data_IF_135289844726
#
_entry.id   IF_135289844726
#
_cell.length_a   1.000
_cell.length_b   1.000
_cell.length_c   1.000
_cell.angle_alpha   90.00
_cell.angle_beta   90.00
_cell.angle_gamma   90.00
#
_symmetry.space_group_name_H-M   'P 1'
#
loop_
_entity.id
_entity.type
_entity.pdbx_description
1 polymer ?
#
# COMPACT_ATOMS: atom_id res chain seq x y z
N UNK A 1 33.60 -53.71 -62.86
CA UNK A 1 34.77 -52.87 -64.17
C UNK A 1 34.04 -51.34 -63.62
N UNK A 2 35.04 -50.55 -63.54
CA UNK A 2 34.63 -49.20 -62.89
C UNK A 2 34.12 -48.31 -61.99
N UNK A 3 34.32 -47.24 -61.28
CA UNK A 3 35.27 -46.77 -61.23
C UNK A 3 34.94 -45.65 -59.91
N UNK A 4 36.13 -45.36 -58.94
CA UNK A 4 36.13 -44.96 -57.77
C UNK A 4 35.97 -43.22 -58.09
N UNK A 5 34.58 -42.83 -56.91
CA UNK A 5 35.31 -41.31 -56.57
C UNK A 5 34.81 -41.25 -55.69
N UNK A 6 35.78 -40.97 -54.56
CA UNK A 6 36.35 -40.36 -52.97
C UNK A 6 35.91 -38.60 -53.41
N UNK A 7 35.55 -37.75 -52.59
CA UNK A 7 35.66 -36.70 -51.83
C UNK A 7 34.84 -36.54 -50.38
N UNK A 8 35.66 -37.30 -49.28
CA UNK A 8 36.04 -35.77 -48.50
C UNK A 8 35.23 -34.78 -47.50
N UNK A 9 34.25 -34.61 -46.57
CA UNK A 9 35.41 -34.80 -45.57
C UNK A 9 34.51 -34.66 -44.03
N UNK A 10 34.80 -35.07 -42.96
CA UNK A 10 34.72 -34.09 -41.81
C UNK A 10 34.24 -35.36 -40.69
N UNK A 11 35.26 -35.97 -39.73
CA UNK A 11 35.27 -35.71 -38.48
C UNK A 11 34.62 -36.26 -37.37
N UNK A 12 35.14 -37.12 -36.44
CA UNK A 12 35.20 -37.51 -35.03
C UNK A 12 33.80 -37.75 -34.41
N UNK A 13 32.93 -38.74 -33.69
CA UNK A 13 33.79 -39.84 -32.98
C UNK A 13 33.99 -39.15 -31.31
N UNK A 14 33.42 -39.50 -30.61
CA UNK A 14 32.82 -40.31 -29.54
C UNK A 14 32.12 -40.00 -28.59
N UNK A 15 31.55 -41.33 -28.25
CA UNK A 15 31.23 -41.72 -27.06
C UNK A 15 30.31 -40.80 -25.89
N UNK A 16 29.13 -41.02 -25.35
CA UNK A 16 28.77 -40.52 -24.37
C UNK A 16 29.45 -40.28 -23.33
N UNK A 17 28.91 -39.32 -22.53
CA UNK A 17 29.41 -39.34 -21.31
C UNK A 17 28.56 -38.49 -20.69
N UNK A 18 27.13 -39.10 -19.54
CA UNK A 18 25.81 -38.47 -19.23
C UNK A 18 27.17 -37.24 -17.60
N UNK A 19 26.87 -36.66 -17.71
CA UNK A 19 27.13 -35.39 -17.08
C UNK A 19 25.64 -34.98 -16.04
N UNK A 20 25.38 -35.70 -15.32
CA UNK A 20 24.66 -35.06 -14.49
C UNK A 20 24.98 -33.77 -13.54
N UNK A 21 24.85 -32.78 -13.92
CA UNK A 21 24.84 -31.07 -13.65
C UNK A 21 24.04 -31.42 -12.31
N UNK A 22 24.69 -31.70 -11.48
CA UNK A 22 24.16 -30.69 -10.04
C UNK A 22 24.24 -29.40 -10.51
N UNK A 23 23.28 -28.45 -10.56
CA UNK A 23 23.26 -27.35 -10.72
C UNK A 23 22.89 -26.80 -9.29
N UNK A 24 23.41 -27.20 -8.22
CA UNK A 24 23.53 -26.29 -6.85
C UNK A 24 23.93 -24.68 -7.35
N UNK A 25 22.50 -24.22 -7.41
CA UNK A 25 22.50 -23.05 -7.00
C UNK A 25 21.35 -22.06 -6.44
N UNK A 26 20.27 -22.90 -5.81
CA UNK A 26 19.34 -22.05 -4.80
C UNK A 26 20.30 -21.63 -3.73
N UNK A 27 20.89 -20.63 -4.33
CA UNK A 27 21.16 -19.46 -3.55
C UNK A 27 20.24 -19.26 -2.45
N UNK A 28 19.98 -19.72 -1.23
CA UNK A 28 18.97 -19.65 -0.46
C UNK A 28 19.46 -18.03 0.13
N UNK A 29 18.96 -17.15 -0.60
CA UNK A 29 18.36 -15.92 0.08
C UNK A 29 17.98 -16.07 1.77
N UNK A 30 18.97 -15.84 2.43
CA UNK A 30 18.84 -15.55 3.81
C UNK A 30 17.95 -14.50 3.78
N UNK A 31 16.59 -13.81 4.26
CA UNK A 31 16.25 -12.61 4.15
C UNK A 31 16.72 -12.61 5.44
N UNK A 32 17.62 -11.67 5.80
CA UNK A 32 18.17 -11.23 6.25
C UNK A 32 17.01 -10.08 7.23
N UNK A 33 15.55 -10.57 8.04
CA UNK A 33 14.88 -10.31 7.84
C UNK A 33 15.30 -8.21 8.58
N UNK A 34 15.05 -7.26 7.95
CA UNK A 34 15.69 -6.13 8.83
C UNK A 34 14.79 -6.06 9.55
N UNK A 35 15.20 -6.06 11.09
CA UNK A 35 14.32 -5.98 12.41
C UNK A 35 14.70 -4.43 12.81
N UNK A 36 13.88 -3.86 13.47
CA UNK A 36 13.69 -2.89 13.92
C UNK A 36 14.29 -3.17 15.54
N UNK A 37 15.36 -2.63 15.64
CA UNK A 37 15.61 -2.30 16.97
C UNK A 37 14.49 -1.71 18.32
N UNK A 38 14.94 -3.20 19.52
CA UNK A 38 13.89 -2.82 20.44
C UNK A 38 14.30 -0.77 21.05
N UNK A 39 14.14 -0.27 20.62
CA UNK A 39 15.40 1.04 20.99
C UNK A 39 14.35 2.74 20.70
N UNK A 40 13.68 2.77 22.03
CA UNK A 40 12.52 4.27 21.83
C UNK A 40 13.27 5.37 21.93
N UNK A 41 13.08 6.32 21.46
CA UNK A 41 13.35 7.58 21.67
C UNK A 41 12.13 8.90 21.34
N UNK A 42 12.40 10.15 21.66
CA UNK A 42 11.52 10.98 21.67
C UNK A 42 11.10 11.31 20.15
N UNK A 43 10.19 11.16 19.46
CA UNK A 43 9.73 11.50 18.28
C UNK A 43 10.63 12.80 17.76
N UNK A 44 10.52 14.21 18.63
CA UNK A 44 11.07 15.06 18.13
C UNK A 44 12.30 14.92 18.49
N UNK A 45 13.22 14.16 18.90
CA UNK A 45 14.85 14.32 18.67
C UNK A 45 15.04 13.63 17.92
N UNK A 46 14.41 13.29 16.41
CA UNK A 46 14.99 12.51 15.20
C UNK A 46 14.94 14.05 14.57
N UNK A 47 16.07 14.07 13.89
CA UNK A 47 16.24 15.02 12.76
C UNK A 47 16.14 13.79 11.22
N UNK A 48 15.42 14.64 10.16
CA UNK A 48 15.52 14.42 9.08
C UNK A 48 16.63 14.58 8.02
N UNK A 49 17.27 14.33 7.57
CA UNK A 49 18.27 14.52 6.93
C UNK A 49 17.40 14.59 5.15
N UNK A 50 16.97 15.48 4.59
CA UNK A 50 15.81 15.88 3.28
C UNK A 50 16.84 15.52 1.94
N UNK A 51 17.72 15.59 1.97
CA UNK A 51 19.11 14.72 1.05
C UNK A 51 18.72 13.27 0.59
N UNK A 52 19.46 12.75 1.61
CA UNK A 52 19.11 11.77 2.06
C UNK A 52 17.60 10.55 2.22
N UNK A 53 16.76 11.32 2.88
CA UNK A 53 15.54 10.81 3.36
C UNK A 53 16.02 9.72 4.60
N UNK A 54 16.71 10.55 5.10
CA UNK A 54 17.30 9.13 6.03
C UNK A 54 16.72 9.72 7.78
N UNK A 55 16.64 9.76 8.98
CA UNK A 55 16.28 9.59 10.17
C UNK A 55 17.41 9.62 11.47
N UNK A 56 18.04 11.21 11.62
CA UNK A 56 19.27 10.58 12.52
C UNK A 56 18.74 10.99 14.07
N UNK A 57 19.28 10.25 15.18
CA UNK A 57 19.26 10.31 16.74
C UNK A 57 20.61 10.81 17.11
N UNK A 58 21.33 11.74 17.39
CA UNK A 58 22.63 12.56 17.54
C UNK A 58 23.67 12.25 17.07
N UNK A 59 23.22 12.59 15.64
CA UNK A 59 23.87 12.66 14.71
C UNK A 59 24.00 10.98 13.82
N UNK A 60 23.69 10.18 14.51
CA UNK A 60 23.79 8.72 13.93
C UNK A 60 22.82 8.75 12.84
N UNK A 61 22.74 7.54 12.13
CA UNK A 61 21.45 6.91 11.33
C UNK A 61 20.65 6.32 12.49
N UNK A 62 19.38 6.60 12.53
CA UNK A 62 18.26 5.91 13.44
C UNK A 62 17.80 4.49 13.05
N UNK A 63 17.76 3.68 14.04
CA UNK A 63 17.05 2.46 13.90
C UNK A 63 16.38 2.15 15.38
N UNK A 64 15.25 1.78 15.55
CA UNK A 64 14.62 2.07 16.64
C UNK A 64 12.86 2.97 16.60
N UNK A 65 12.67 2.64 17.55
CA UNK A 65 10.91 3.45 17.73
C UNK A 65 10.92 4.49 18.25
N UNK A 66 10.61 5.74 17.54
CA UNK A 66 10.08 6.86 17.22
C UNK A 66 8.45 6.64 17.98
N UNK A 67 8.80 7.69 19.73
CA UNK A 67 7.40 7.58 20.31
C UNK A 67 7.44 9.50 20.54
N UNK A 68 6.05 9.54 20.91
CA UNK A 68 5.56 11.04 21.00
C UNK A 68 4.26 10.78 22.01
N UNK A 69 4.23 11.67 23.33
CA UNK A 69 2.83 11.16 24.35
C UNK A 69 2.28 12.99 24.30
N UNK A 70 0.91 12.44 24.13
CA UNK A 70 0.12 13.86 25.18
C UNK A 70 0.56 14.09 25.93
N UNK A 71 -0.10 15.67 26.90
CA UNK A 71 0.29 16.51 27.90
C UNK A 71 -0.24 15.78 28.53
N UNK A 72 -1.11 14.88 28.68
CA UNK A 72 -1.68 13.73 29.34
C UNK A 72 -1.12 12.42 29.58
N UNK A 73 0.10 12.11 29.39
CA UNK A 73 0.83 10.83 29.11
C UNK A 73 0.30 9.90 28.30
N UNK A 74 -0.56 10.29 27.59
CA UNK A 74 -1.01 8.90 26.80
C UNK A 74 -0.63 9.04 25.28
N UNK A 75 -0.14 7.60 24.85
CA UNK A 75 0.74 7.39 23.97
C UNK A 75 0.02 8.18 22.58
N UNK A 76 0.76 9.06 21.66
CA UNK A 76 -0.02 9.57 20.68
C UNK A 76 0.41 9.09 19.37
N UNK A 77 1.79 8.91 19.25
CA UNK A 77 2.04 8.53 18.02
C UNK A 77 3.58 7.37 18.31
N UNK A 78 3.37 6.17 17.75
CA UNK A 78 4.84 5.34 17.63
C UNK A 78 5.06 4.87 16.23
N UNK A 79 6.16 5.11 16.01
CA UNK A 79 6.74 4.94 14.41
C UNK A 79 8.15 4.62 14.45
N UNK A 80 8.39 2.97 13.68
CA UNK A 80 9.37 2.06 13.31
C UNK A 80 10.22 2.68 12.52
N UNK A 81 11.61 2.39 12.63
CA UNK A 81 12.94 3.05 11.98
C UNK A 81 13.94 2.11 11.95
N UNK A 82 14.30 1.46 10.21
CA UNK A 82 15.20 0.84 9.90
C UNK A 82 16.38 1.85 9.35
N UNK A 83 17.60 1.80 9.73
CA UNK A 83 18.39 2.58 8.98
C UNK A 83 18.24 3.66 8.53
N UNK A 84 17.46 4.40 9.17
CA UNK A 84 16.99 5.85 9.38
C UNK A 84 15.60 6.01 8.20
N UNK A 85 15.14 4.89 7.94
CA UNK A 85 13.96 4.68 6.86
C UNK A 85 12.94 4.43 8.09
N UNK A 86 11.65 5.21 7.74
CA UNK A 86 10.76 4.28 8.08
C UNK A 86 10.10 2.83 7.49
N UNK A 87 9.84 1.93 8.61
CA UNK A 87 9.39 0.59 8.52
C UNK A 87 8.50 -0.01 9.52
N UNK A 88 8.07 -0.97 8.91
CA UNK A 88 7.04 -1.87 10.14
C UNK A 88 5.87 -0.88 10.40
N UNK A 89 4.99 -1.10 11.27
CA UNK A 89 3.38 -0.48 11.44
C UNK A 89 3.92 0.86 12.27
N UNK A 90 3.80 1.82 12.14
CA UNK A 90 3.27 3.19 12.62
C UNK A 90 1.73 3.15 13.21
N UNK A 91 1.36 3.63 14.06
CA UNK A 91 0.60 4.31 15.22
C UNK A 91 0.30 5.51 15.24
N UNK A 92 -0.61 5.81 15.69
CA UNK A 92 -1.17 7.41 15.86
C UNK A 92 -2.57 7.11 16.85
N UNK A 93 -2.40 7.51 17.67
CA UNK A 93 -3.86 7.74 18.64
C UNK A 93 -4.67 8.89 18.97
N UNK A 94 -5.10 8.76 19.23
CA UNK A 94 -6.55 9.86 20.15
C UNK A 94 -5.70 10.32 21.46
N UNK A 95 -6.03 11.51 21.91
CA UNK A 95 -6.28 11.84 23.48
C UNK A 95 -7.06 10.06 24.21
N UNK A 96 -8.19 10.03 24.14
CA UNK A 96 -8.85 8.77 25.16
C UNK A 96 -8.51 7.66 24.45
N UNK A 97 -7.42 7.35 23.61
CA UNK A 97 -6.60 6.41 23.36
C UNK A 97 -7.15 5.30 22.05
N UNK A 98 -8.06 5.99 21.35
CA UNK A 98 -8.95 5.30 20.49
C UNK A 98 -7.63 5.35 19.32
N UNK A 99 -6.99 4.58 18.70
CA UNK A 99 -6.19 4.50 17.66
C UNK A 99 -7.03 5.38 16.32
N UNK A 100 -6.11 6.33 15.75
CA UNK A 100 -6.34 7.30 15.05
C UNK A 100 -5.87 6.80 13.58
N UNK A 101 -4.98 6.50 13.43
CA UNK A 101 -4.25 5.68 12.12
C UNK A 101 -3.41 4.98 12.30
N UNK A 102 -3.64 3.67 11.56
CA UNK A 102 -2.49 3.02 11.27
C UNK A 102 -1.63 2.72 9.96
N UNK A 103 -0.70 2.45 9.59
CA UNK A 103 -0.38 2.58 8.50
C UNK A 103 1.33 1.62 8.13
N UNK A 104 1.51 0.79 7.42
CA UNK A 104 2.05 -0.06 6.86
C UNK A 104 3.53 0.66 5.86
N UNK A 105 4.64 0.72 6.56
CA UNK A 105 5.87 1.36 5.91
C UNK A 105 6.65 0.13 5.74
N UNK A 106 7.42 0.64 4.62
CA UNK A 106 8.95 -0.21 4.23
C UNK A 106 9.61 1.04 3.00
N UNK A 107 10.67 1.09 3.55
CA UNK A 107 12.03 2.29 3.28
C UNK A 107 10.99 3.60 2.92
N UNK A 108 11.00 3.76 3.91
CA UNK A 108 9.64 5.33 3.86
C UNK A 108 8.29 5.25 2.91
N UNK A 109 8.35 4.18 1.89
CA UNK A 109 7.13 4.11 1.37
C UNK A 109 6.14 3.25 2.15
N UNK A 110 4.63 4.09 1.85
CA UNK A 110 3.27 3.09 2.11
C UNK A 110 3.57 1.97 1.41
N UNK A 111 3.48 1.09 2.53
CA UNK A 111 3.15 -0.87 1.89
C UNK A 111 1.30 -1.09 2.52
N UNK A 112 1.31 -2.33 1.77
CA UNK A 112 -0.14 -2.94 2.37
C UNK A 112 -1.09 -2.25 3.35
N UNK A 113 -1.70 -2.21 4.20
CA UNK A 113 -2.70 -1.49 4.82
C UNK A 113 -2.51 -0.30 5.44
N UNK A 114 -3.93 1.09 4.89
CA UNK A 114 -3.71 1.82 5.67
C UNK A 114 -4.79 2.59 6.16
N UNK A 115 -5.20 2.04 7.65
CA UNK A 115 -6.52 2.60 8.21
C UNK A 115 -6.64 3.96 9.03
N UNK A 116 -7.51 4.86 8.88
CA UNK A 116 -7.69 5.28 10.34
C UNK A 116 -9.07 5.43 10.45
N UNK A 117 -9.30 6.29 11.48
CA UNK A 117 -10.57 6.35 12.55
C UNK A 117 -11.05 7.33 13.11
N UNK A 118 -12.28 7.41 13.23
CA UNK A 118 -12.93 9.05 13.85
C UNK A 118 -12.56 8.23 15.56
N UNK A 119 -13.18 9.33 15.82
CA UNK A 119 -12.50 9.24 17.90
C UNK A 119 -13.49 8.58 18.30
N UNK A 120 -14.64 8.45 17.40
CA UNK A 120 -15.31 7.40 18.22
C UNK A 120 -15.94 6.07 17.90
N UNK A 121 -14.24 5.54 17.34
CA UNK A 121 -13.85 4.34 16.99
C UNK A 121 -14.12 3.74 15.41
N UNK A 122 -15.09 4.55 14.75
CA UNK A 122 -15.36 4.34 13.75
C UNK A 122 -14.62 4.48 12.18
N UNK A 123 -14.61 3.64 11.65
CA UNK A 123 -13.26 3.67 10.50
C UNK A 123 -13.93 4.53 9.85
N UNK A 124 -12.83 5.42 9.77
CA UNK A 124 -12.75 6.91 8.42
C UNK A 124 -12.54 6.29 7.02
N UNK A 125 -11.32 6.10 6.66
CA UNK A 125 -10.88 5.52 5.71
C UNK A 125 -9.95 4.44 5.85
N UNK A 126 -9.71 3.55 4.69
CA UNK A 126 -8.85 2.06 4.43
C UNK A 126 -8.65 2.18 2.76
N UNK A 127 -7.33 1.81 2.79
CA UNK A 127 -6.93 1.35 1.51
C UNK A 127 -5.70 0.42 1.70
N UNK A 128 -4.98 0.28 0.42
CA UNK A 128 -4.09 -0.59 0.56
C UNK A 128 -2.55 0.14 -0.35
N UNK A 129 -1.91 -0.01 0.08
CA UNK A 129 -0.19 0.68 -0.83
C UNK A 129 0.97 -0.26 -1.45
N UNK A 130 1.12 0.13 -2.59
CA UNK A 130 2.13 -0.68 -3.05
C UNK A 130 3.31 0.70 -3.59
N UNK A 131 4.24 1.02 -2.85
CA UNK A 131 5.41 1.35 -3.20
C UNK A 131 4.72 3.02 -3.12
N UNK A 132 3.81 3.49 -2.15
CA UNK A 132 3.27 4.46 -1.52
C UNK A 132 2.36 4.86 -2.44
N UNK A 133 1.74 4.08 -3.35
CA UNK A 133 0.34 4.14 -4.37
C UNK A 133 -0.41 3.38 -4.25
N UNK A 134 -1.45 4.01 -4.26
CA UNK A 134 -2.76 3.29 -3.57
C UNK A 134 -2.90 2.27 -4.82
N UNK A 135 -3.36 0.90 -4.56
CA UNK A 135 -4.11 0.10 -4.97
C UNK A 135 -5.33 -1.00 -4.59
N UNK A 136 -6.20 -0.81 -5.75
CA UNK A 136 -7.11 -1.77 -5.68
C UNK A 136 -8.49 -0.27 -4.91
N UNK A 137 -9.24 -0.72 -4.22
CA UNK A 137 -10.95 0.04 -3.26
C UNK A 137 -9.72 0.99 -2.49
N UNK A 138 -10.09 1.88 -2.14
CA UNK A 138 -10.02 3.06 -1.59
C UNK A 138 -11.63 3.27 -1.03
N UNK A 139 -11.61 3.12 0.13
CA UNK A 139 -13.00 3.78 0.59
C UNK A 139 -12.96 4.87 2.09
N UNK A 140 -14.02 5.35 1.98
CA UNK A 140 -14.34 6.17 3.39
C UNK A 140 -15.18 6.32 3.64
N UNK A 141 -15.71 6.87 5.10
CA UNK A 141 -16.63 6.83 5.88
C UNK A 141 -17.45 7.82 6.85
N UNK A 142 -18.52 8.21 6.88
CA UNK A 142 -19.06 9.53 7.17
C UNK A 142 -18.35 8.85 9.04
N UNK A 143 -18.30 9.71 9.90
CA UNK A 143 -18.64 9.27 11.81
C UNK A 143 -19.84 8.57 12.56
N UNK A 144 -20.40 8.53 11.23
CA UNK A 144 -21.79 7.63 11.83
C UNK A 144 -21.23 6.26 10.94
N UNK A 145 -20.76 5.88 10.25
CA UNK A 145 -20.82 4.72 10.11
C UNK A 145 -20.74 4.24 8.20
N UNK A 146 -21.52 5.09 7.60
CA UNK A 146 -22.00 4.86 6.30
C UNK A 146 -21.09 5.27 5.31
N UNK A 147 -20.65 4.51 4.07
CA UNK A 147 -19.76 4.72 3.58
C UNK A 147 -19.99 5.78 2.58
N UNK A 148 -19.07 6.73 2.86
CA UNK A 148 -19.22 8.03 1.84
C UNK A 148 -18.12 7.99 0.60
N UNK A 149 -17.92 7.32 0.61
CA UNK A 149 -17.07 7.02 -0.67
C UNK A 149 -16.44 5.49 -0.91
N UNK A 150 -16.09 5.36 -2.31
CA UNK A 150 -15.72 4.28 -2.73
C UNK A 150 -14.73 4.55 -4.36
N UNK A 151 -13.32 4.27 -4.21
CA UNK A 151 -12.92 4.52 -5.46
C UNK A 151 -12.18 3.19 -5.93
N UNK A 152 -11.87 2.73 -6.94
CA UNK A 152 -11.22 2.04 -7.76
C UNK A 152 -9.78 2.21 -8.27
N UNK A 153 -8.67 1.95 -7.64
CA UNK A 153 -7.18 2.81 -8.06
C UNK A 153 -6.43 1.63 -8.54
N UNK A 154 -5.57 2.24 -9.66
CA UNK A 154 -3.98 1.47 -10.31
C UNK A 154 -3.15 2.18 -10.21
N UNK A 155 -2.03 2.17 -9.19
CA UNK A 155 -0.41 3.28 -9.30
C UNK A 155 -1.29 4.44 -8.60
N UNK A 156 -2.30 4.63 -8.23
CA UNK A 156 -2.93 5.93 -7.19
C UNK A 156 -3.95 6.38 -8.38
N UNK A 157 -4.12 6.07 -9.54
CA UNK A 157 -5.11 6.29 -10.68
C UNK A 157 -6.17 5.81 -10.72
N UNK A 158 -7.38 6.42 -10.92
CA UNK A 158 -8.60 5.88 -11.08
C UNK A 158 -8.96 5.07 -12.17
N UNK A 159 -9.23 3.77 -12.03
CA UNK A 159 -9.85 2.68 -12.70
C UNK A 159 -11.14 2.13 -12.37
N UNK A 160 -11.96 1.41 -13.29
CA UNK A 160 -13.59 1.04 -12.92
C UNK A 160 -14.49 1.85 -12.28
N UNK A 161 -15.31 1.47 -11.50
CA UNK A 161 -16.03 2.19 -10.68
C UNK A 161 -15.79 3.23 -9.50
N UNK A 162 -16.29 4.40 -9.77
CA UNK A 162 -16.29 5.50 -8.39
C UNK A 162 -17.76 5.73 -8.22
N UNK A 163 -18.05 6.21 -6.99
CA UNK A 163 -18.86 6.44 -5.91
C UNK A 163 -18.50 7.08 -4.88
N UNK A 164 -19.85 8.19 -4.57
CA UNK A 164 -19.67 8.76 -3.26
C UNK A 164 -20.75 9.40 -3.14
N UNK A 165 -21.52 9.36 -1.79
CA UNK A 165 -22.75 8.99 -1.14
C UNK A 165 -23.02 10.58 -0.14
N UNK A 166 -23.79 11.28 0.04
CA UNK A 166 -24.09 12.54 0.72
C UNK A 166 -24.53 11.85 1.78
N UNK A 167 -24.26 12.29 3.22
CA UNK A 167 -24.46 11.77 4.25
C UNK A 167 -26.44 11.15 4.28
N UNK A 168 -27.37 11.79 3.85
CA UNK A 168 -28.36 11.20 3.77
C UNK A 168 -28.60 9.50 2.65
N UNK A 169 -27.15 8.99 2.68
CA UNK A 169 -27.82 7.84 1.31
C UNK A 169 -27.68 8.55 -0.03
N UNK A 170 -28.10 9.48 -0.29
CA UNK A 170 -28.25 9.71 -2.02
C UNK A 170 -26.70 9.68 -2.50
N UNK A 171 -26.60 8.99 -3.61
CA UNK A 171 -25.87 8.89 -4.69
C UNK A 171 -25.31 10.08 -5.51
N UNK A 172 -24.48 10.73 -5.15
CA UNK A 172 -23.91 11.83 -5.63
C UNK A 172 -22.79 11.86 -6.58
N UNK A 173 -22.25 10.26 -6.77
CA UNK A 173 -21.18 10.75 -7.70
C UNK A 173 -21.02 9.27 -8.28
N UNK A 174 -20.92 9.16 -9.61
CA UNK A 174 -21.36 7.54 -9.84
C UNK A 174 -20.56 7.56 -11.54
N UNK A 175 -19.47 7.01 -11.49
CA UNK A 175 -18.67 7.57 -12.66
C UNK A 175 -17.72 5.92 -12.65
N UNK A 176 -17.77 5.79 -14.32
CA UNK A 176 -16.60 4.91 -14.22
C UNK A 176 -15.32 5.72 -15.13
N UNK A 177 -14.24 5.14 -14.68
CA UNK A 177 -13.12 5.87 -15.12
C UNK A 177 -12.24 4.47 -16.04
N UNK A 178 -12.31 4.40 -17.48
CA UNK A 178 -12.02 3.42 -17.99
C UNK A 178 -10.64 4.23 -19.63
N UNK A 179 -9.99 3.91 -19.72
CA UNK A 179 -8.66 4.12 -20.92
C UNK A 179 -8.83 5.80 -20.87
N UNK A 180 -8.31 6.09 -19.94
CA UNK A 180 -8.00 7.98 -19.16
C UNK A 180 -9.26 9.06 -19.52
N UNK A 181 -10.07 8.42 -19.77
CA UNK A 181 -11.93 9.11 -19.89
C UNK A 181 -12.90 8.54 -18.77
N UNK A 182 -13.40 9.10 -18.53
CA UNK A 182 -14.70 9.54 -17.34
C UNK A 182 -16.12 9.00 -18.25
N UNK A 183 -16.76 8.06 -18.02
CA UNK A 183 -18.06 8.31 -18.22
C UNK A 183 -19.11 7.92 -17.01
N UNK A 184 -20.03 9.03 -16.68
CA UNK A 184 -21.10 8.68 -15.92
C UNK A 184 -20.89 10.58 -15.23
N UNK A 185 -21.61 10.06 -13.95
CA UNK A 185 -21.95 11.45 -13.24
C UNK A 185 -20.91 12.12 -12.13
N UNK A 186 -19.88 13.15 -12.36
CA UNK A 186 -18.80 13.52 -11.18
C UNK A 186 -19.48 13.58 -10.00
N UNK A 187 -20.86 14.62 -10.50
CA UNK A 187 -21.44 15.44 -9.54
C UNK A 187 -22.85 15.79 -9.78
N UNK A 188 -24.04 15.17 -9.39
CA UNK A 188 -25.54 15.31 -9.70
C UNK A 188 -26.08 16.31 -8.23
N UNK A 189 -26.17 17.42 -8.53
CA UNK A 189 -27.44 17.82 -8.01
C UNK A 189 -28.68 17.92 -8.94
N UNK A 190 -29.53 16.97 -7.81
CA UNK A 190 -30.96 16.80 -8.66
C UNK A 190 -31.31 17.93 -8.48
N UNK A 191 -31.81 18.65 -9.64
CA UNK A 191 -32.83 19.98 -10.09
C UNK A 191 -34.26 19.76 -9.35
N UNK A 192 -34.45 18.44 -9.47
CA UNK A 192 -35.87 18.07 -9.13
C UNK A 192 -35.84 16.74 -8.63
N UNK A 193 -37.25 16.41 -7.41
CA UNK A 193 -37.19 15.17 -7.30
C UNK A 193 -38.34 14.68 -7.83
N UNK A 194 -38.63 13.79 -8.54
CA UNK A 194 -39.33 12.86 -8.96
C UNK A 194 -40.51 12.49 -7.88
N UNK A 195 -41.67 12.65 -8.10
CA UNK A 195 -42.84 13.18 -6.62
C UNK A 195 -42.57 11.43 -6.13
N UNK A 196 -42.76 10.27 -7.27
CA UNK A 196 -42.49 9.14 -6.50
C UNK A 196 -41.36 8.21 -7.12
N UNK A 197 -40.48 8.61 -6.89
CA UNK A 197 -39.35 7.82 -6.85
C UNK A 197 -38.99 7.00 -5.79
N UNK A 198 -39.19 5.77 -6.02
CA UNK A 198 -38.49 4.21 -5.60
C UNK A 198 -36.90 4.14 -5.56
N UNK A 199 -36.23 4.40 -4.91
CA UNK A 199 -34.52 4.17 -5.01
C UNK A 199 -34.51 2.71 -4.74
N UNK A 200 -34.16 1.70 -4.93
CA UNK A 200 -34.29 0.41 -4.73
C UNK A 200 -32.32 0.32 -4.87
N UNK A 201 -31.98 0.28 -3.38
CA UNK A 201 -30.47 -0.49 -3.17
C UNK A 201 -30.46 -1.37 -3.01
N UNK A 202 -29.88 -2.21 -3.98
CA UNK A 202 -29.51 -3.16 -4.11
C UNK A 202 -28.19 -3.77 -3.18
N UNK A 203 -28.13 -4.24 -2.12
CA UNK A 203 -27.49 -4.69 -1.06
C UNK A 203 -26.51 -5.91 -1.57
N UNK A 204 -25.27 -5.88 -2.53
CA UNK A 204 -24.76 -7.21 -2.52
C UNK A 204 -23.97 -7.78 -1.42
N UNK A 205 -24.31 -9.17 -0.87
CA UNK A 205 -23.51 -9.60 -0.10
C UNK A 205 -22.52 -9.99 -0.69
#
# INVERSE_FOLDING_TARGET
>A
MKLILKLFLILIASSGVSCENSSESKANKTNKDSTIANVFVDRDSLVLNGNEGNWYYKGLVFTGYAVKYYPNDSLQQKVGFYMGKKKGIAKVWFPNGVLKIESHYDQNKLVDSYKAWWENGVLASKANYVNGKVQGSEKKWYKTGELAKSRNLIDGKEVGLQQAWLKNGKLYVNYEAKNGRIFGMRRANSCYKLENEEVILVKNL
#
